data_IF_746846125575
#
_entry.id   IF_746846125575
#
_cell.length_a   1.000
_cell.length_b   1.000
_cell.length_c   1.000
_cell.angle_alpha   90.00
_cell.angle_beta   90.00
_cell.angle_gamma   90.00
#
_symmetry.space_group_name_H-M   'P 1'
#
loop_
_entity.id
_entity.type
_entity.pdbx_description
1 polymer ?
#
# COMPACT_ATOMS: atom_id res chain seq x y z
N UNK A 1 6.41 3.63 -49.13
CA UNK A 1 5.75 3.26 -47.90
C UNK A 1 6.33 3.42 -46.83
N UNK A 2 6.13 4.67 -45.59
CA UNK A 2 4.27 4.87 -45.76
C UNK A 2 4.12 4.37 -44.12
N UNK A 3 4.42 4.66 -43.35
CA UNK A 3 4.49 4.75 -41.60
C UNK A 3 4.00 5.99 -41.22
N UNK A 4 3.35 6.76 -41.31
CA UNK A 4 3.13 8.19 -40.69
C UNK A 4 1.68 8.34 -39.41
N UNK A 5 1.24 7.16 -39.53
CA UNK A 5 -0.29 6.92 -38.11
C UNK A 5 -0.20 6.59 -37.37
N UNK A 6 0.88 6.78 -36.34
CA UNK A 6 0.98 6.49 -35.33
C UNK A 6 0.41 8.16 -34.22
N UNK A 7 1.29 9.13 -34.86
CA UNK A 7 1.25 10.46 -34.58
C UNK A 7 -0.53 10.99 -33.86
N UNK A 8 -1.40 11.29 -35.17
CA UNK A 8 -2.26 11.40 -35.11
C UNK A 8 -3.43 10.66 -33.52
N UNK A 9 -2.86 9.06 -34.06
CA UNK A 9 -3.66 8.59 -32.70
C UNK A 9 -3.77 8.48 -30.96
N UNK A 10 -2.08 9.00 -31.16
CA UNK A 10 -1.83 9.74 -29.74
C UNK A 10 -1.96 10.73 -29.35
N UNK A 11 -2.37 11.61 -30.14
CA UNK A 11 -3.33 13.01 -29.88
C UNK A 11 -4.47 12.81 -29.59
N UNK A 12 -5.59 12.34 -30.46
CA UNK A 12 -6.70 11.64 -30.12
C UNK A 12 -7.28 11.13 -28.45
N UNK A 13 -5.80 10.01 -28.33
CA UNK A 13 -6.25 9.66 -26.89
C UNK A 13 -6.45 10.73 -26.05
N UNK A 14 -5.01 11.63 -26.12
CA UNK A 14 -4.60 12.45 -25.17
C UNK A 14 -5.98 13.60 -24.99
N UNK A 15 -6.21 13.94 -26.03
CA UNK A 15 -7.70 15.28 -25.85
C UNK A 15 -8.69 14.06 -25.39
N UNK A 16 -8.96 12.57 -25.47
CA UNK A 16 -10.12 12.34 -24.87
C UNK A 16 -10.01 12.15 -23.36
N UNK A 17 -8.66 12.24 -22.99
CA UNK A 17 -8.62 11.96 -21.33
C UNK A 17 -8.78 13.07 -20.28
N UNK A 18 -8.31 14.29 -21.31
CA UNK A 18 -8.69 15.77 -21.04
C UNK A 18 -10.53 16.16 -20.79
N UNK A 19 -10.84 15.35 -21.83
CA UNK A 19 -12.56 15.58 -21.81
C UNK A 19 -13.38 15.22 -20.27
N UNK A 20 -12.61 14.25 -19.83
CA UNK A 20 -13.23 13.13 -18.62
C UNK A 20 -13.29 14.21 -17.41
N UNK A 21 -12.49 15.08 -17.43
CA UNK A 21 -12.03 15.84 -16.08
C UNK A 21 -13.22 17.34 -15.77
N UNK A 22 -14.13 17.45 -16.64
CA UNK A 22 -14.77 18.55 -16.92
C UNK A 22 -16.13 18.60 -16.23
N UNK A 23 -16.64 17.69 -15.94
CA UNK A 23 -18.06 17.15 -15.35
C UNK A 23 -18.21 16.91 -13.96
N UNK A 24 -18.13 18.32 -13.10
CA UNK A 24 -18.75 18.37 -12.00
C UNK A 24 -19.00 19.53 -11.15
N UNK A 25 -19.92 20.79 -11.60
CA UNK A 25 -19.84 21.95 -10.47
C UNK A 25 -21.06 22.74 -11.02
N UNK A 26 -22.33 22.64 -10.75
CA UNK A 26 -23.10 23.27 -10.96
C UNK A 26 -23.82 23.33 -9.66
N UNK A 27 -23.47 24.72 -8.90
CA UNK A 27 -24.14 25.71 -8.01
C UNK A 27 -24.92 26.46 -8.21
N UNK A 28 -26.43 26.27 -8.30
CA UNK A 28 -27.58 27.55 -7.89
C UNK A 28 -27.05 28.42 -6.74
N UNK A 29 -26.92 29.26 -7.32
CA UNK A 29 -27.28 30.88 -5.91
C UNK A 29 -28.97 30.99 -5.49
N UNK A 30 -28.88 30.46 -4.32
CA UNK A 30 -30.19 30.65 -3.58
C UNK A 30 -29.72 31.47 -2.14
N UNK A 31 -30.33 32.85 -1.60
CA UNK A 31 -29.87 33.36 -0.37
C UNK A 31 -30.17 32.68 1.00
N UNK A 32 -29.46 33.25 1.89
CA UNK A 32 -28.71 32.69 3.40
C UNK A 32 -30.07 33.17 3.90
N UNK A 33 -30.69 31.64 4.67
CA UNK A 33 -31.58 31.98 6.00
C UNK A 33 -30.64 31.34 6.97
N UNK A 34 -30.41 31.67 8.12
CA UNK A 34 -30.30 31.18 9.11
C UNK A 34 -30.51 30.27 10.11
N UNK A 35 -30.76 29.02 10.56
CA UNK A 35 -31.25 28.24 10.92
C UNK A 35 -29.77 27.41 11.62
N UNK A 36 -29.59 27.62 12.69
CA UNK A 36 -28.46 26.87 13.52
C UNK A 36 -29.14 25.68 13.67
N UNK A 37 -28.38 24.40 13.26
CA UNK A 37 -28.78 23.10 14.14
C UNK A 37 -27.84 22.43 14.52
N UNK A 38 -27.08 22.16 15.20
CA UNK A 38 -26.38 21.33 15.76
C UNK A 38 -26.05 19.91 15.20
N UNK A 39 -25.12 19.51 14.45
CA UNK A 39 -24.95 18.40 13.78
C UNK A 39 -23.98 17.67 15.09
N UNK A 40 -24.02 17.41 15.37
CA UNK A 40 -23.40 16.09 16.13
C UNK A 40 -23.69 14.59 15.57
N UNK A 41 -22.70 14.07 15.07
CA UNK A 41 -22.79 12.44 14.59
C UNK A 41 -23.51 11.68 13.60
N UNK A 42 -22.80 12.18 12.29
CA UNK A 42 -22.55 10.68 11.87
C UNK A 42 -21.62 10.83 10.61
N UNK A 43 -20.43 10.69 10.68
CA UNK A 43 -19.29 11.32 10.29
C UNK A 43 -18.72 9.49 9.89
N UNK A 44 -19.54 9.14 9.02
CA UNK A 44 -19.32 7.20 8.33
C UNK A 44 -17.75 7.77 8.31
N UNK A 45 -16.83 7.06 7.96
CA UNK A 45 -15.66 6.84 7.51
C UNK A 45 -15.52 6.40 6.42
N UNK A 46 -15.62 7.76 5.72
CA UNK A 46 -15.14 7.18 3.66
C UNK A 46 -14.11 6.80 3.34
N UNK A 47 -12.78 6.71 4.03
CA UNK A 47 -11.50 6.34 3.65
C UNK A 47 -10.56 6.55 4.96
N UNK A 48 -9.51 5.66 5.12
CA UNK A 48 -8.41 5.77 5.90
C UNK A 48 -7.17 5.51 5.26
N UNK A 49 -5.92 6.06 5.99
CA UNK A 49 -4.95 6.37 5.04
C UNK A 49 -4.14 6.36 6.43
N UNK A 50 -2.89 5.53 6.21
CA UNK A 50 -1.91 5.13 7.26
C UNK A 50 -0.40 4.74 6.56
N UNK A 51 0.39 5.31 7.37
CA UNK A 51 1.39 4.82 6.67
C UNK A 51 2.11 4.16 8.26
N UNK A 52 3.57 3.20 7.56
CA UNK A 52 3.03 1.99 8.96
C UNK A 52 4.64 1.50 8.52
N UNK A 53 5.64 1.20 9.66
CA UNK A 53 6.97 0.60 9.29
C UNK A 53 6.48 -1.17 10.05
N UNK A 54 7.26 -1.73 8.95
CA UNK A 54 7.30 -3.08 9.04
C UNK A 54 8.52 -3.17 10.04
N UNK A 55 8.45 -4.10 10.90
CA UNK A 55 9.69 -4.78 11.87
C UNK A 55 10.05 -6.00 11.25
N UNK A 56 10.88 -6.37 9.89
CA UNK A 56 11.18 -7.27 9.61
C UNK A 56 12.91 -8.05 10.62
N UNK A 57 12.54 -9.16 11.08
CA UNK A 57 14.25 -9.72 11.69
C UNK A 57 14.18 -11.00 11.39
N UNK A 58 15.21 -11.40 10.81
CA UNK A 58 15.31 -13.07 10.07
C UNK A 58 16.09 -13.92 11.21
N UNK A 59 15.26 -14.70 10.90
CA UNK A 59 15.47 -15.75 12.34
C UNK A 59 14.75 -15.53 13.45
N UNK A 60 13.73 -14.41 13.84
CA UNK A 60 12.83 -13.85 14.86
C UNK A 60 11.62 -13.74 14.99
N UNK A 61 11.40 -13.03 13.69
CA UNK A 61 9.93 -12.57 13.01
C UNK A 61 9.61 -13.19 12.08
N UNK A 62 10.83 -13.42 11.16
CA UNK A 62 10.45 -14.08 9.91
C UNK A 62 11.94 -15.18 9.84
N UNK A 63 11.44 -16.13 9.04
CA UNK A 63 11.95 -17.47 9.00
C UNK A 63 12.12 -18.00 7.55
N UNK A 64 13.39 -18.55 6.95
CA UNK A 64 13.22 -19.12 5.59
C UNK A 64 12.42 -20.49 5.66
N UNK A 65 11.50 -21.31 5.06
CA UNK A 65 11.35 -22.18 5.21
C UNK A 65 11.29 -23.22 4.29
N UNK A 66 11.72 -22.74 2.78
CA UNK A 66 11.93 -23.53 1.80
C UNK A 66 13.41 -22.96 1.33
N UNK A 67 13.93 -23.28 1.25
CA UNK A 67 15.87 -22.93 0.38
C UNK A 67 15.35 -23.00 -1.03
N UNK A 68 15.87 -21.60 -1.34
CA UNK A 68 15.72 -21.54 -2.68
C UNK A 68 16.98 -22.01 -3.84
N UNK A 69 16.75 -22.02 -5.14
CA UNK A 69 17.97 -22.77 -5.94
C UNK A 69 18.80 -21.63 -6.88
N UNK A 70 20.41 -21.66 -6.20
CA UNK A 70 21.21 -20.70 -6.30
C UNK A 70 21.22 -20.35 -7.96
N UNK A 71 20.74 -19.23 -8.20
CA UNK A 71 21.65 -18.38 -9.65
C UNK A 71 22.75 -17.91 -10.04
N UNK A 72 23.37 -17.50 -10.70
CA UNK A 72 24.54 -16.82 -11.15
C UNK A 72 24.11 -15.28 -10.14
N UNK A 73 24.87 -15.36 -9.19
CA UNK A 73 24.84 -13.69 -8.46
C UNK A 73 24.43 -13.49 -7.69
N UNK A 74 23.94 -14.26 -6.57
CA UNK A 74 23.64 -14.93 -5.51
C UNK A 74 24.95 -14.08 -4.61
N UNK A 75 24.25 -13.74 -3.93
CA UNK A 75 25.42 -12.60 -2.92
C UNK A 75 24.68 -12.76 -1.65
N UNK A 76 25.51 -11.99 -0.47
CA UNK A 76 25.40 -11.65 0.77
C UNK A 76 24.28 -11.17 0.84
N UNK A 77 23.89 -10.18 -0.32
CA UNK A 77 22.53 -9.78 0.68
C UNK A 77 21.20 -10.23 -0.21
N UNK A 78 21.25 -10.86 -1.43
CA UNK A 78 20.42 -11.72 -2.24
C UNK A 78 19.94 -12.80 -2.05
N UNK A 79 18.38 -13.25 -1.96
CA UNK A 79 18.24 -14.53 -1.57
C UNK A 79 18.18 -15.56 -2.74
N UNK A 80 18.70 -16.47 -2.63
CA UNK A 80 18.31 -17.25 -4.07
C UNK A 80 16.88 -17.67 -4.95
N UNK A 81 16.61 -18.10 -6.15
CA UNK A 81 15.51 -17.60 -6.56
C UNK A 81 14.42 -18.98 -6.19
N UNK A 82 13.26 -18.76 -5.63
CA UNK A 82 12.47 -19.61 -5.13
C UNK A 82 12.37 -20.06 -3.36
N UNK A 83 13.22 -19.45 -2.92
CA UNK A 83 13.15 -19.34 -1.04
C UNK A 83 12.00 -18.66 -1.01
N UNK A 84 11.26 -19.44 0.05
CA UNK A 84 10.12 -18.67 0.77
C UNK A 84 10.00 -18.37 2.42
N UNK A 85 10.30 -17.36 2.63
CA UNK A 85 10.16 -16.83 3.61
C UNK A 85 8.94 -16.65 4.76
N UNK A 86 8.32 -16.85 5.79
CA UNK A 86 7.18 -16.59 6.80
C UNK A 86 7.24 -15.78 7.45
N UNK A 87 6.51 -14.31 7.73
CA UNK A 87 6.60 -13.54 8.68
C UNK A 87 5.49 -13.71 9.40
N UNK A 88 5.85 -13.14 10.54
CA UNK A 88 4.78 -12.26 11.59
C UNK A 88 5.32 -11.15 12.08
N UNK A 89 5.45 -9.95 11.56
CA UNK A 89 6.42 -8.46 11.59
C UNK A 89 5.25 -7.53 12.49
N UNK A 90 5.51 -6.57 13.33
CA UNK A 90 4.89 -5.77 14.35
C UNK A 90 5.10 -4.63 13.24
N UNK A 91 3.59 -4.19 13.49
CA UNK A 91 3.45 -2.81 12.30
C UNK A 91 3.43 -1.56 13.55
N UNK A 92 4.16 -0.28 13.02
CA UNK A 92 4.34 0.89 13.74
C UNK A 92 4.26 1.74 13.33
N UNK A 93 4.26 3.09 14.42
CA UNK A 93 4.08 4.70 13.09
C UNK A 93 5.20 5.35 13.31
N UNK A 94 6.78 4.43 13.92
CA UNK A 94 7.60 4.94 13.75
C UNK A 94 8.32 4.14 13.71
N UNK A 95 9.30 4.67 12.99
CA UNK A 95 11.00 3.39 12.39
C UNK A 95 12.06 2.70 13.53
N UNK A 96 11.56 3.47 14.66
CA UNK A 96 12.56 3.05 15.48
C UNK A 96 11.59 1.81 16.41
N UNK A 97 12.30 0.52 16.94
CA UNK A 97 11.48 -0.43 17.19
C UNK A 97 11.74 -0.52 18.80
N UNK A 98 12.15 0.54 19.39
CA UNK A 98 12.24 0.46 20.92
C UNK A 98 10.79 0.72 21.64
N UNK A 99 10.54 -0.27 22.52
CA UNK A 99 9.16 -0.31 23.21
C UNK A 99 8.73 0.88 24.26
N UNK A 100 10.17 2.13 23.94
CA UNK A 100 9.53 3.49 24.29
C UNK A 100 9.12 4.69 23.50
N UNK A 101 9.47 4.69 21.87
CA UNK A 101 9.30 5.59 21.10
C UNK A 101 8.08 4.96 20.39
N UNK A 102 7.75 3.45 20.20
CA UNK A 102 6.88 3.24 18.56
C UNK A 102 5.94 2.24 19.73
N UNK A 103 4.39 2.48 19.70
CA UNK A 103 2.97 1.53 20.00
C UNK A 103 3.20 0.94 18.51
N UNK A 104 2.72 -0.42 18.83
CA UNK A 104 2.81 -1.47 18.04
C UNK A 104 0.70 -0.85 17.55
N UNK A 105 0.87 -0.61 16.31
CA UNK A 105 -0.14 -0.24 15.81
C UNK A 105 -1.02 -1.53 15.23
N UNK A 106 -0.33 -2.42 14.60
CA UNK A 106 -0.91 -3.79 14.29
C UNK A 106 0.54 -4.80 14.10
N UNK A 107 -0.18 -6.03 13.21
CA UNK A 107 0.88 -7.18 12.80
C UNK A 107 0.53 -7.06 11.43
N UNK A 108 1.50 -7.70 10.48
CA UNK A 108 1.84 -8.18 9.16
C UNK A 108 2.01 -9.62 9.79
N UNK A 109 0.64 -10.69 8.92
CA UNK A 109 1.32 -11.77 8.90
C UNK A 109 1.52 -12.70 7.71
N UNK A 110 2.70 -13.13 6.98
CA UNK A 110 2.34 -13.29 5.51
C UNK A 110 3.61 -14.22 4.82
N UNK A 111 3.80 -14.89 3.98
CA UNK A 111 4.98 -15.26 3.38
C UNK A 111 5.27 -14.35 2.17
N UNK A 112 6.63 -14.61 1.59
CA UNK A 112 7.45 -13.95 0.52
C UNK A 112 7.67 -15.57 -0.46
N UNK A 113 8.25 -15.10 -1.93
CA UNK A 113 9.20 -15.69 -2.25
C UNK A 113 9.75 -14.67 -3.01
N UNK A 114 11.15 -15.09 -3.26
CA UNK A 114 12.11 -14.51 -3.82
C UNK A 114 11.41 -15.40 -5.96
N UNK A 115 11.41 -14.57 -6.32
CA UNK A 115 10.58 -14.49 -7.86
C UNK A 115 12.02 -14.03 -9.30
N UNK A 116 12.88 -13.88 -8.76
CA UNK A 116 13.72 -13.64 -9.34
C UNK A 116 15.04 -14.37 -9.45
N UNK A 117 15.86 -14.72 -10.31
CA UNK A 117 17.19 -14.89 -10.65
C UNK A 117 18.50 -14.56 -10.00
N UNK A 118 18.32 -13.75 -9.64
CA UNK A 118 19.16 -12.37 -9.51
C UNK A 118 18.82 -12.14 -7.88
N UNK A 119 17.85 -12.07 -7.42
CA UNK A 119 17.53 -12.56 -5.84
C UNK A 119 17.42 -11.26 -5.43
N UNK A 120 16.68 -10.08 -6.36
CA UNK A 120 16.16 -8.85 -5.78
C UNK A 120 14.90 -8.44 -6.01
N UNK A 121 14.14 -9.69 -6.07
CA UNK A 121 12.78 -9.21 -6.27
C UNK A 121 11.95 -10.24 -5.44
N UNK A 122 11.14 -10.46 -4.86
CA UNK A 122 10.04 -10.96 -3.92
C UNK A 122 8.47 -10.69 -4.41
N UNK A 123 7.96 -11.41 -4.03
CA UNK A 123 6.47 -11.40 -3.97
C UNK A 123 5.75 -11.84 -2.99
N UNK A 124 5.02 -10.97 -2.77
CA UNK A 124 4.79 -11.12 -1.08
C UNK A 124 2.96 -10.90 -1.06
N UNK A 125 2.74 -12.19 -0.09
CA UNK A 125 1.12 -12.35 0.43
C UNK A 125 0.93 -12.26 1.70
N UNK A 126 0.45 -11.19 2.32
CA UNK A 126 -0.06 -10.67 3.70
C UNK A 126 -1.69 -10.69 4.16
N UNK A 127 -1.72 -11.00 5.33
CA UNK A 127 -2.88 -10.34 6.31
C UNK A 127 -1.74 -9.85 7.24
N UNK A 128 -2.74 -8.16 7.06
CA UNK A 128 -2.14 -7.20 8.15
C UNK A 128 -3.50 -6.81 8.85
N UNK A 129 -3.48 -6.80 10.07
CA UNK A 129 -4.08 -6.63 10.56
C UNK A 129 -3.86 -5.13 12.19
N UNK A 130 -4.64 -4.31 12.01
CA UNK A 130 -4.55 -3.14 12.87
C UNK A 130 -5.24 -2.84 13.49
N UNK A 131 -5.12 -2.33 15.36
CA UNK A 131 -5.66 -1.81 16.26
C UNK A 131 -5.97 -0.25 15.92
N UNK A 132 -6.97 0.19 15.47
CA UNK A 132 -7.43 1.41 15.18
C UNK A 132 -8.17 1.82 16.80
N UNK A 133 -7.66 3.01 17.33
CA UNK A 133 -8.39 3.08 18.65
C UNK A 133 -8.87 4.85 18.08
N UNK A 134 -10.70 5.09 18.59
CA UNK A 134 -11.49 6.01 18.69
C UNK A 134 -12.01 5.90 17.41
N UNK A 135 -12.29 4.68 16.68
CA UNK A 135 -13.58 4.53 15.66
C UNK A 135 -14.38 3.50 16.26
N UNK A 136 -15.88 4.20 16.57
CA UNK A 136 -17.01 3.25 16.74
C UNK A 136 -17.40 2.51 15.19
N UNK A 137 -17.33 1.70 15.42
CA UNK A 137 -17.93 0.54 14.29
C UNK A 137 -19.18 0.42 14.86
N UNK A 138 -20.24 1.24 14.57
CA UNK A 138 -21.62 0.87 14.42
C UNK A 138 -21.56 0.31 13.38
#
# INVERSE_FOLDING_TARGET
MGNQSHFPVFLLLLSLSLTICSFHSAFASSSPHHHKHDHHFNKTMRSLHFSLYQHETINKTGFIVVDGIAGAGVTQTTTPFGTIFVFRDNLTASAESSASASAVAGVAEGASITSSFDGLRSLSLAKITLKIDGHDVQ
#
